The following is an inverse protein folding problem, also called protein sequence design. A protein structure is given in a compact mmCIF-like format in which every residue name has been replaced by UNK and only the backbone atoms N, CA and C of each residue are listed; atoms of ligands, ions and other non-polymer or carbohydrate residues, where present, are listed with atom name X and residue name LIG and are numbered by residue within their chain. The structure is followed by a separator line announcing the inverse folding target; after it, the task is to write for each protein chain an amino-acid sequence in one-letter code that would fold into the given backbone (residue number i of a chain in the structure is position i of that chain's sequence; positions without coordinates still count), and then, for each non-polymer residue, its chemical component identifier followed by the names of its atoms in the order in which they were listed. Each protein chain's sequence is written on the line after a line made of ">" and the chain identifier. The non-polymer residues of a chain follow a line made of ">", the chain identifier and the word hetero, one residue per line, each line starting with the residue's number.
data_IF_472531728161
#
_entry.id   IF_472531728161
#
_cell.length_a   1.000
_cell.length_b   1.000
_cell.length_c   1.000
_cell.angle_alpha   90.00
_cell.angle_beta   90.00
_cell.angle_gamma   90.00
#
_symmetry.space_group_name_H-M   'P 1'
#
loop_
_entity.id
_entity.type
_entity.pdbx_description
1 polymer ?
#
# COMPACT_ATOMS: atom_id res chain seq x y z
N UNK A 1 -1.49 -59.93 -52.85
CA UNK A 1 -0.75 -59.34 -52.84
C UNK A 1 -1.02 -58.32 -51.57
N UNK A 2 -0.10 -58.41 -50.30
CA UNK A 2 -0.44 -57.83 -48.98
C UNK A 2 -0.37 -56.93 -48.36
N UNK A 3 -0.08 -55.94 -47.79
CA UNK A 3 -0.08 -54.63 -47.71
C UNK A 3 0.51 -54.78 -46.20
N UNK A 4 1.26 -54.25 -45.41
CA UNK A 4 1.06 -54.50 -44.20
C UNK A 4 0.59 -52.58 -43.83
N UNK A 5 -0.32 -52.67 -43.15
CA UNK A 5 -0.86 -51.22 -42.36
C UNK A 5 0.48 -50.86 -41.24
N UNK A 6 1.61 -50.66 -40.77
CA UNK A 6 1.73 -49.94 -39.75
C UNK A 6 1.59 -48.53 -39.48
N UNK A 7 0.89 -48.24 -38.69
CA UNK A 7 0.66 -47.39 -37.55
C UNK A 7 1.77 -46.21 -37.02
N UNK A 8 2.19 -45.44 -36.84
CA UNK A 8 3.02 -45.30 -35.58
C UNK A 8 2.17 -44.85 -34.25
N UNK A 9 3.09 -45.37 -33.58
CA UNK A 9 2.65 -44.91 -32.40
C UNK A 9 3.12 -43.85 -31.63
N UNK A 10 3.22 -42.90 -32.00
CA UNK A 10 3.85 -41.82 -31.94
C UNK A 10 2.39 -40.26 -30.85
N UNK A 11 1.16 -40.72 -31.19
CA UNK A 11 0.21 -40.07 -30.54
C UNK A 11 0.31 -39.89 -29.15
N UNK A 12 0.39 -40.72 -28.33
CA UNK A 12 0.55 -40.59 -26.38
C UNK A 12 1.61 -39.66 -25.96
N UNK A 13 2.40 -39.20 -27.00
CA UNK A 13 3.67 -38.73 -26.52
C UNK A 13 3.53 -37.11 -26.17
N UNK A 14 2.86 -36.43 -27.83
CA UNK A 14 2.67 -35.41 -28.02
C UNK A 14 1.18 -34.99 -26.29
N UNK A 15 0.51 -35.35 -26.21
CA UNK A 15 -0.61 -34.59 -25.51
C UNK A 15 0.00 -35.08 -23.55
N UNK A 16 1.10 -35.71 -22.97
CA UNK A 16 1.77 -35.86 -22.12
C UNK A 16 2.20 -34.37 -21.64
N UNK A 17 3.15 -33.94 -22.59
CA UNK A 17 4.07 -32.92 -22.70
C UNK A 17 3.04 -31.96 -22.91
N UNK A 18 1.28 -31.92 -23.59
CA UNK A 18 1.13 -30.47 -23.45
C UNK A 18 0.41 -30.17 -21.48
N UNK A 19 0.09 -31.36 -20.65
CA UNK A 19 0.02 -31.50 -19.64
C UNK A 19 0.90 -30.40 -18.51
N UNK A 20 2.38 -30.74 -18.96
CA UNK A 20 3.59 -30.15 -17.83
C UNK A 20 3.87 -28.72 -18.18
N UNK A 21 2.57 -27.46 -19.28
CA UNK A 21 2.82 -26.56 -19.11
C UNK A 21 1.72 -25.46 -18.30
N UNK A 22 0.97 -26.24 -17.73
CA UNK A 22 -0.39 -25.60 -17.33
C UNK A 22 -0.29 -25.00 -15.83
N UNK A 23 1.08 -25.63 -15.63
CA UNK A 23 1.44 -25.57 -13.83
C UNK A 23 1.93 -24.44 -13.29
N UNK A 24 1.79 -23.15 -13.95
CA UNK A 24 2.53 -21.52 -13.11
C UNK A 24 1.20 -20.51 -13.32
N UNK A 25 0.12 -20.71 -13.20
CA UNK A 25 -0.91 -19.34 -12.70
C UNK A 25 -0.41 -18.71 -11.62
N UNK A 26 1.00 -18.12 -11.82
CA UNK A 26 1.95 -16.75 -10.84
C UNK A 26 0.61 -15.97 -11.22
N UNK A 27 -0.56 -15.62 -10.70
CA UNK A 27 -1.25 -14.18 -10.53
C UNK A 27 -0.72 -13.02 -9.92
N UNK A 28 0.14 -12.40 -10.23
CA UNK A 28 0.29 -10.89 -9.44
C UNK A 28 -0.78 -10.32 -9.18
N UNK A 29 -0.97 -10.64 -7.53
CA UNK A 29 -2.00 -9.55 -6.94
C UNK A 29 -1.68 -8.67 -6.80
N UNK A 30 -2.17 -7.15 -7.52
CA UNK A 30 -2.08 -6.19 -7.10
C UNK A 30 -2.29 -5.88 -5.46
N UNK A 31 -2.65 -4.75 -4.98
CA UNK A 31 -3.08 -4.30 -4.21
C UNK A 31 -4.84 -4.38 -4.04
N UNK A 32 -5.31 -4.92 -3.22
CA UNK A 32 -6.61 -5.17 -3.41
C UNK A 32 -7.63 -3.65 -3.82
N UNK A 33 -8.01 -3.70 -4.66
CA UNK A 33 -9.27 -2.80 -4.36
C UNK A 33 -9.88 -2.13 -3.25
N UNK A 34 -9.46 -0.58 -3.13
CA UNK A 34 -10.45 0.21 -2.89
C UNK A 34 -11.93 -0.34 -2.85
N UNK A 35 -12.63 -0.47 -1.97
CA UNK A 35 -13.73 -0.35 -2.14
C UNK A 35 -15.14 0.53 -2.52
N UNK A 36 -15.74 0.53 -3.60
CA UNK A 36 -16.57 1.51 -3.89
C UNK A 36 -17.59 1.79 -2.97
N UNK A 37 -17.77 1.08 -1.81
CA UNK A 37 -18.70 2.01 -0.30
C UNK A 37 -17.86 3.40 0.37
N UNK A 38 -16.19 3.79 -0.17
CA UNK A 38 -15.79 4.72 0.03
C UNK A 38 -15.69 5.67 -0.52
N UNK A 39 -16.99 6.00 -1.69
CA UNK A 39 -17.19 7.00 -2.07
C UNK A 39 -18.04 8.19 -1.83
N UNK A 40 -18.36 9.14 -2.22
CA UNK A 40 -16.89 9.80 -2.72
C UNK A 40 -16.07 9.88 -1.73
N UNK A 41 -14.20 10.20 -1.83
CA UNK A 41 -13.57 9.96 -0.74
C UNK A 41 -12.42 11.46 -0.94
N UNK A 42 -12.56 12.13 0.06
CA UNK A 42 -11.53 12.87 0.32
C UNK A 42 -9.89 12.39 0.71
N UNK A 43 -9.05 12.97 0.36
CA UNK A 43 -7.49 12.33 0.30
C UNK A 43 -6.85 14.42 0.87
N UNK A 44 -6.76 14.14 2.47
CA UNK A 44 -5.96 15.41 2.96
C UNK A 44 -5.22 15.07 3.92
N UNK A 45 -4.13 16.56 3.10
CA UNK A 45 -2.18 16.05 3.40
C UNK A 45 -2.23 17.25 4.39
N UNK A 46 -1.68 16.96 5.49
CA UNK A 46 -0.94 18.10 6.67
C UNK A 46 0.54 18.29 5.55
N UNK A 47 0.65 19.50 5.66
CA UNK A 47 1.75 20.24 4.95
C UNK A 47 3.11 19.83 4.96
N UNK A 48 3.62 18.71 6.47
CA UNK A 48 4.55 17.96 6.52
C UNK A 48 4.55 17.09 5.80
N UNK A 49 3.32 16.55 4.86
CA UNK A 49 3.62 15.28 4.43
C UNK A 49 4.24 16.09 3.14
N UNK A 50 4.90 15.31 2.35
CA UNK A 50 5.58 15.45 1.00
C UNK A 50 4.65 15.33 -0.40
N UNK A 51 4.87 15.93 -0.82
CA UNK A 51 3.73 16.00 -1.92
C UNK A 51 3.24 14.80 -3.24
N UNK A 52 4.81 14.30 -3.19
CA UNK A 52 5.37 13.04 -3.65
C UNK A 52 4.54 11.83 -2.63
N UNK A 53 4.41 12.02 -1.66
CA UNK A 53 3.49 10.60 -0.82
C UNK A 53 2.06 10.42 -1.26
N UNK A 54 1.96 12.20 -0.83
CA UNK A 54 0.29 12.56 -1.17
C UNK A 54 -0.54 12.42 -2.41
N UNK A 55 0.54 12.67 -3.64
CA UNK A 55 0.49 12.23 -4.92
C UNK A 55 0.01 10.96 -5.38
N UNK A 56 1.01 9.93 -4.89
CA UNK A 56 0.95 8.76 -5.28
C UNK A 56 -0.21 7.92 -4.14
N UNK A 57 -0.67 8.30 -3.37
CA UNK A 57 -1.75 7.96 -2.59
C UNK A 57 -2.95 7.76 -3.91
N UNK A 58 -3.12 9.19 -3.91
CA UNK A 58 -4.46 9.83 -5.25
C UNK A 58 -4.84 8.74 -6.15
N UNK A 59 -3.20 9.01 -6.52
CA UNK A 59 -3.31 8.35 -8.32
C UNK A 59 -3.57 6.85 -8.10
N UNK A 60 -3.07 6.15 -6.93
CA UNK A 60 -3.47 4.84 -6.43
C UNK A 60 -4.70 4.32 -6.52
N UNK A 61 -5.55 5.75 -5.53
CA UNK A 61 -6.76 5.55 -5.14
C UNK A 61 -7.92 5.71 -7.10
N UNK A 62 -7.47 6.87 -7.44
CA UNK A 62 -8.05 7.27 -8.82
C UNK A 62 -7.21 6.07 -10.01
N UNK A 63 -6.71 5.58 -9.78
CA UNK A 63 -6.56 3.98 -10.78
C UNK A 63 -7.26 2.82 -10.14
N UNK A 64 -7.91 2.43 -8.83
CA UNK A 64 -9.06 2.46 -8.39
C UNK A 64 -10.25 2.08 -8.60
N UNK A 65 -10.30 3.44 -9.83
CA UNK A 65 -11.70 3.88 -9.67
C UNK A 65 -12.19 4.48 -8.50
N UNK A 66 -11.72 5.31 -7.53
CA UNK A 66 -12.44 5.62 -6.44
C UNK A 66 -12.55 6.96 -6.65
N UNK A 67 -13.56 7.60 -6.54
CA UNK A 67 -14.01 9.02 -6.96
C UNK A 67 -13.35 9.84 -5.87
N UNK A 68 -12.70 10.76 -6.48
CA UNK A 68 -11.79 11.41 -5.29
C UNK A 68 -12.58 13.43 -5.53
N UNK A 69 -12.75 13.64 -4.25
CA UNK A 69 -14.30 14.96 -4.06
C UNK A 69 -13.02 15.51 -3.41
N UNK A 70 -13.01 17.42 -3.11
CA UNK A 70 -12.92 18.38 -1.92
C UNK A 70 -13.69 17.74 -0.96
N UNK A 71 -12.77 18.17 0.24
CA UNK A 71 -13.62 17.65 1.41
C UNK A 71 -14.77 17.85 1.95
N UNK A 72 -15.11 19.35 1.21
CA UNK A 72 -16.73 19.85 1.70
C UNK A 72 -17.39 19.13 1.01
N UNK A 73 -17.36 18.11 -0.28
CA UNK A 73 -18.36 17.76 -1.17
C UNK A 73 -18.22 15.87 -1.11
N UNK A 74 -17.10 15.41 -0.02
CA UNK A 74 -16.71 14.02 0.25
C UNK A 74 -17.85 13.36 1.52
N UNK A 75 -17.92 12.21 1.63
CA UNK A 75 -18.48 11.49 2.57
C UNK A 75 -17.49 10.86 3.43
N UNK A 76 -16.41 10.51 3.21
CA UNK A 76 -15.53 10.12 3.57
C UNK A 76 -14.55 11.14 3.54
N UNK A 77 -13.28 11.21 4.83
CA UNK A 77 -12.32 11.97 4.42
C UNK A 77 -10.81 11.17 5.13
N UNK A 78 -9.93 10.83 4.04
CA UNK A 78 -8.47 10.20 4.42
C UNK A 78 -7.91 11.25 4.77
N UNK A 79 -7.52 11.04 6.51
CA UNK A 79 -6.54 12.25 6.69
C UNK A 79 -4.86 11.85 6.88
N UNK A 80 -3.81 12.53 5.83
CA UNK A 80 -2.47 11.88 6.04
C UNK A 80 -1.47 12.98 7.10
N UNK A 81 -0.98 12.16 8.03
CA UNK A 81 -0.24 13.29 8.67
C UNK A 81 1.13 13.21 9.08
N UNK A 82 1.68 13.98 10.22
CA UNK A 82 2.66 13.67 11.09
C UNK A 82 3.46 12.95 10.65
N UNK A 83 3.83 13.01 9.11
CA UNK A 83 5.16 12.84 8.52
C UNK A 83 6.79 12.75 8.76
N UNK A 84 7.12 11.59 9.65
CA UNK A 84 8.92 11.47 10.12
C UNK A 84 9.75 10.61 9.11
N UNK A 85 10.99 11.22 8.38
CA UNK A 85 12.00 10.64 8.15
C UNK A 85 13.45 10.77 8.98
N UNK A 86 13.52 9.56 9.32
CA UNK A 86 14.77 8.91 10.55
C UNK A 86 15.79 8.33 9.35
N UNK A 87 17.26 8.73 9.02
CA UNK A 87 18.33 8.63 8.51
C UNK A 87 19.19 7.73 10.25
N UNK A 88 19.53 6.30 9.96
CA UNK A 88 20.13 6.00 11.23
C UNK A 88 21.25 4.78 10.58
N UNK A 89 22.90 5.21 10.60
CA UNK A 89 23.65 3.91 10.69
C UNK A 89 23.65 2.89 11.32
N UNK A 90 23.06 1.78 9.98
CA UNK A 90 22.91 0.39 10.96
C UNK A 90 23.93 -0.63 11.02
N UNK A 91 25.10 -0.21 10.27
CA UNK A 91 26.34 -0.97 10.63
C UNK A 91 27.70 -0.14 10.70
N UNK A 92 28.56 -0.26 10.99
CA UNK A 92 30.10 0.68 11.11
C UNK A 92 30.98 -0.29 10.60
N UNK A 93 32.25 0.41 9.98
CA UNK A 93 33.14 -0.47 9.87
C UNK A 93 34.42 -0.53 10.79
N UNK A 94 35.70 -1.71 10.72
CA UNK A 94 36.46 -1.30 11.59
C UNK A 94 37.21 -0.10 12.02
N UNK A 95 36.77 1.04 11.49
CA UNK A 95 37.31 2.59 11.14
C UNK A 95 36.30 2.97 12.44
N UNK A 96 35.12 3.13 12.40
CA UNK A 96 34.00 3.61 13.39
C UNK A 96 33.59 4.35 12.02
N UNK A 97 33.49 4.20 10.86
CA UNK A 97 33.00 5.12 9.71
C UNK A 97 31.53 4.00 9.96
N UNK A 98 30.47 5.35 9.27
CA UNK A 98 29.05 4.08 8.82
C UNK A 98 29.82 3.71 7.60
N UNK A 99 28.86 2.40 7.71
CA UNK A 99 28.65 1.63 6.35
C UNK A 99 27.89 0.80 5.97
N UNK A 100 27.14 1.24 6.69
CA UNK A 100 25.10 1.23 6.56
C UNK A 100 24.65 1.94 6.49
N UNK A 101 23.33 2.40 5.99
CA UNK A 101 22.18 3.33 6.91
C UNK A 101 21.14 3.02 6.66
N UNK A 102 20.13 2.75 7.39
CA UNK A 102 18.89 2.55 7.05
C UNK A 102 18.03 3.63 7.04
N UNK A 103 17.14 4.09 6.07
CA UNK A 103 15.97 4.87 5.45
C UNK A 103 14.78 4.89 6.06
N UNK A 104 14.43 5.26 7.41
CA UNK A 104 12.90 5.10 7.80
C UNK A 104 11.72 6.20 6.97
N UNK A 105 10.76 6.08 6.94
CA UNK A 105 9.70 6.46 6.23
C UNK A 105 8.37 6.23 7.44
N UNK A 106 7.75 7.46 8.27
CA UNK A 106 6.30 6.35 8.96
C UNK A 106 5.54 8.23 8.96
N UNK A 107 4.35 7.73 8.71
CA UNK A 107 2.98 8.57 8.65
C UNK A 107 2.15 7.95 9.26
N UNK A 108 1.16 9.32 10.07
CA UNK A 108 -0.03 8.67 10.75
C UNK A 108 -1.23 8.95 9.93
N UNK A 109 -2.22 7.80 9.45
CA UNK A 109 -3.67 8.03 8.93
C UNK A 109 -4.52 8.04 9.26
N UNK A 110 -5.48 8.67 9.60
CA UNK A 110 -7.19 8.56 10.16
C UNK A 110 -8.17 8.48 9.06
N UNK A 111 -9.07 7.92 8.86
CA UNK A 111 -10.15 8.14 8.07
C UNK A 111 -11.75 7.72 8.80
N UNK A 112 -12.14 9.24 8.48
CA UNK A 112 -13.57 9.80 8.96
C UNK A 112 -14.55 9.68 7.89
N UNK A 113 -15.96 9.22 8.52
CA UNK A 113 -17.10 10.13 7.39
C UNK A 113 -17.05 11.78 7.77
N UNK A 114 -17.82 11.90 7.30
CA UNK A 114 -18.25 13.74 7.48
C UNK A 114 -19.49 13.92 8.43
N UNK A 115 -19.63 13.34 9.16
CA UNK A 115 -20.17 13.62 10.72
C UNK A 115 -19.11 13.20 11.90
N UNK A 116 -17.93 12.87 11.89
CA UNK A 116 -16.73 12.88 12.26
C UNK A 116 -16.77 11.12 13.19
N UNK A 117 -17.22 10.13 12.34
CA UNK A 117 -17.61 8.83 12.71
C UNK A 117 -15.79 8.21 12.16
N UNK A 118 -15.30 7.57 13.14
CA UNK A 118 -13.48 7.18 12.73
C UNK A 118 -14.40 5.89 12.05
N UNK A 119 -14.09 5.52 10.62
CA UNK A 119 -13.80 4.38 10.31
C UNK A 119 -12.34 3.58 10.55
N UNK A 120 -11.26 4.51 10.86
CA UNK A 120 -10.04 4.07 11.43
C UNK A 120 -9.26 5.05 11.60
N UNK A 121 -9.11 4.61 13.50
CA UNK A 121 -9.19 5.71 14.09
C UNK A 121 -7.17 6.16 14.00
N UNK A 122 -6.64 7.35 14.28
CA UNK A 122 -5.20 7.12 13.95
C UNK A 122 -4.00 6.16 14.41
N UNK A 123 -3.05 6.11 12.78
CA UNK A 123 -2.71 4.54 13.04
C UNK A 123 -1.75 4.75 12.16
N UNK A 124 -0.39 4.93 12.70
CA UNK A 124 1.04 5.20 12.54
C UNK A 124 1.49 3.81 11.62
N UNK A 125 1.86 4.27 10.04
CA UNK A 125 2.37 3.22 9.73
C UNK A 125 4.18 4.15 8.84
N UNK A 126 4.64 2.74 8.67
CA UNK A 126 6.02 2.86 8.68
C UNK A 126 6.76 2.04 6.99
N UNK A 127 7.41 2.39 6.70
CA UNK A 127 8.29 1.98 5.88
C UNK A 127 10.06 2.04 5.49
N UNK A 128 11.05 0.76 5.64
CA UNK A 128 12.21 1.48 5.79
C UNK A 128 12.70 0.71 4.97
N UNK A 129 13.89 1.01 4.07
CA UNK A 129 15.09 0.16 3.78
C UNK A 129 16.68 0.69 3.87
N UNK A 130 17.33 -0.88 3.72
CA UNK A 130 18.57 -0.45 4.34
C UNK A 130 19.60 -0.18 2.89
N UNK A 131 20.43 0.52 2.84
CA UNK A 131 21.83 0.89 1.69
C UNK A 131 23.48 0.68 2.35
N UNK A 132 23.98 0.77 1.69
CA UNK A 132 25.31 0.50 1.94
C UNK A 132 25.84 1.79 1.08
N UNK A 133 26.69 2.53 2.39
CA UNK A 133 27.38 3.65 1.89
C UNK A 133 28.55 3.52 1.79
N UNK A 134 29.25 4.30 1.06
CA UNK A 134 30.57 4.55 0.43
C UNK A 134 30.87 5.40 0.32
N UNK A 135 31.91 5.69 1.02
CA UNK A 135 32.82 7.35 1.21
C UNK A 135 33.46 7.85 -0.24
N UNK A 136 33.85 6.81 -0.86
CA UNK A 136 34.79 7.06 -2.37
C UNK A 136 33.67 7.58 -3.26
N UNK A 137 32.32 7.27 -3.17
CA UNK A 137 31.53 7.68 -3.98
C UNK A 137 30.21 8.15 -3.75
N UNK A 138 30.40 9.37 -3.64
CA UNK A 138 29.48 10.29 -2.35
C UNK A 138 27.99 10.92 -3.08
N UNK A 139 28.86 11.21 -4.54
CA UNK A 139 27.57 11.96 -5.54
C UNK A 139 26.25 10.22 -5.76
N UNK A 140 27.25 9.60 -6.39
CA UNK A 140 26.09 8.14 -6.32
C UNK A 140 25.20 7.62 -5.25
N UNK A 141 25.99 7.59 -4.24
CA UNK A 141 25.46 7.11 -2.78
C UNK A 141 23.94 8.28 -2.55
N UNK A 142 24.22 10.01 -2.57
CA UNK A 142 23.01 10.63 -2.91
C UNK A 142 22.10 10.04 -3.87
N UNK A 143 21.96 9.92 -4.71
CA UNK A 143 21.02 9.50 -5.76
C UNK A 143 20.31 8.43 -5.45
N UNK A 144 21.35 7.41 -5.08
CA UNK A 144 20.60 6.02 -4.59
C UNK A 144 19.72 6.27 -3.48
N UNK A 145 20.45 7.18 -2.33
CA UNK A 145 19.06 7.65 -1.08
C UNK A 145 18.16 8.47 -1.64
N UNK A 146 18.24 9.03 -2.79
CA UNK A 146 17.09 9.79 -3.06
C UNK A 146 16.21 8.59 -3.81
N UNK A 147 16.43 7.72 -4.50
CA UNK A 147 15.54 6.84 -5.34
C UNK A 147 14.81 5.86 -3.99
N UNK A 148 15.64 5.36 -3.29
CA UNK A 148 15.06 4.98 -2.24
C UNK A 148 14.05 5.38 -1.45
N UNK A 149 13.83 6.58 -1.69
CA UNK A 149 12.98 7.74 -0.57
C UNK A 149 11.98 7.41 -1.37
N UNK A 150 12.32 7.62 -2.38
CA UNK A 150 10.77 7.60 -3.43
C UNK A 150 10.04 6.55 -3.62
N UNK A 151 10.85 5.23 -3.77
CA UNK A 151 10.34 4.21 -3.42
C UNK A 151 9.42 3.64 -2.27
N UNK A 152 10.29 4.50 -0.61
CA UNK A 152 9.64 4.25 0.14
C UNK A 152 8.41 5.05 0.30
N UNK A 153 8.18 6.13 -0.74
CA UNK A 153 6.59 6.81 -0.49
C UNK A 153 5.78 5.56 -1.06
N UNK A 154 6.05 4.96 -2.27
CA UNK A 154 5.42 4.36 -2.91
C UNK A 154 4.74 3.08 -1.99
N UNK A 155 5.94 2.33 -1.30
CA UNK A 155 5.36 1.34 -0.48
C UNK A 155 4.29 1.86 1.03
N UNK A 156 4.48 3.11 1.26
CA UNK A 156 3.81 4.05 2.40
C UNK A 156 2.38 3.91 1.98
N UNK A 157 2.20 4.54 0.53
CA UNK A 157 0.80 4.48 -0.22
C UNK A 157 -0.05 3.26 -0.45
N UNK A 158 1.29 2.09 -1.09
CA UNK A 158 0.40 0.78 -1.20
C UNK A 158 -0.16 0.66 0.25
N UNK A 159 0.74 0.50 1.31
CA UNK A 159 0.27 0.15 2.73
C UNK A 159 -1.56 1.07 3.23
N UNK A 160 -1.06 2.35 2.62
CA UNK A 160 -2.60 2.77 2.75
C UNK A 160 -3.76 2.02 2.26
N UNK A 161 -3.53 1.80 1.16
CA UNK A 161 -4.81 1.66 0.07
C UNK A 161 -5.07 -0.18 0.69
N UNK A 162 -4.02 -0.90 1.07
CA UNK A 162 -4.55 -2.04 1.69
C UNK A 162 -5.11 -1.98 3.51
N UNK A 163 -4.86 -0.84 4.16
CA UNK A 163 -5.47 -0.08 4.99
C UNK A 163 -7.49 0.16 4.74
N UNK A 164 -7.36 0.97 3.61
CA UNK A 164 -8.63 1.11 2.96
C UNK A 164 -9.44 -0.03 2.67
N UNK A 165 -8.80 -1.17 2.07
CA UNK A 165 -9.36 -2.32 1.35
C UNK A 165 -10.50 -2.71 1.84
N UNK A 166 -10.33 -3.03 3.76
CA UNK A 166 -10.95 -3.94 3.82
C UNK A 166 -12.61 -3.39 5.07
N UNK A 167 -12.58 -1.85 3.82
CA UNK A 167 -13.71 -0.67 4.42
C UNK A 167 -14.42 -1.13 3.54
N UNK A 168 -15.69 -2.18 3.42
CA UNK A 168 -16.88 -2.35 2.47
C UNK A 168 -18.20 -1.51 3.10
N UNK A 169 -18.97 -1.67 2.74
CA UNK A 169 -20.40 -0.84 3.03
C UNK A 169 -20.89 -2.15 4.49
N UNK A 170 -20.95 -3.51 4.70
CA UNK A 170 -21.30 -3.78 6.13
C UNK A 170 -20.14 -3.54 7.19
N UNK A 171 -19.32 -3.16 6.63
CA UNK A 171 -18.08 -2.69 7.60
C UNK A 171 -18.25 -1.22 8.15
N UNK A 172 -18.45 -0.34 7.38
CA UNK A 172 -18.56 1.02 7.59
C UNK A 172 -19.91 1.19 8.45
N UNK A 173 -21.43 -0.01 7.80
CA UNK A 173 -22.38 0.43 8.65
C UNK A 173 -22.08 -0.05 10.01
N UNK A 174 -21.55 -0.93 10.36
CA UNK A 174 -21.10 -1.54 11.90
C UNK A 174 -20.47 -0.67 12.44
N UNK A 175 -19.21 -0.05 12.07
CA UNK A 175 -18.59 0.89 12.64
C UNK A 175 -19.13 2.26 13.06
N UNK A 176 -20.31 2.92 12.26
CA UNK A 176 -21.09 4.04 12.62
C UNK A 176 -22.07 3.42 13.86
N UNK A 177 -22.81 2.01 13.71
CA UNK A 177 -23.76 1.91 15.16
C UNK A 177 -22.75 1.42 16.10
N UNK A 178 -21.95 0.96 16.12
CA UNK A 178 -20.68 1.28 16.91
C UNK A 178 -20.54 2.62 18.01
N UNK A 179 -20.48 3.10 16.85
CA UNK A 179 -20.19 4.87 17.74
C UNK A 179 -21.68 5.75 17.86
N UNK A 180 -22.76 5.18 17.38
CA UNK A 180 -23.79 5.71 18.03
C UNK A 180 -24.16 5.32 19.61
N UNK A 181 -24.05 3.80 19.51
CA UNK A 181 -24.13 3.12 21.21
C UNK A 181 -23.08 3.97 21.59
N UNK A 182 -22.04 3.61 21.36
CA UNK A 182 -21.19 4.47 22.44
C UNK A 182 -21.48 6.04 22.88
N UNK A 183 -22.30 6.68 21.57
CA UNK A 183 -22.68 8.01 22.14
C UNK A 183 -23.69 8.13 22.80
N UNK A 184 -24.51 7.32 22.93
CA UNK A 184 -25.68 7.09 23.76
C UNK A 184 -25.44 6.54 25.39
N UNK A 185 -24.74 5.79 25.67
CA UNK A 185 -24.13 5.38 26.86
C UNK A 185 -23.42 6.96 27.41
N UNK A 186 -22.17 7.47 26.40
CA UNK A 186 -21.85 8.10 27.27
C UNK A 186 -22.74 9.69 27.52
N UNK A 187 -23.74 9.61 26.97
CA UNK A 187 -24.90 11.27 26.87
C UNK A 187 -25.74 10.25 28.28
N UNK A 188 -25.94 9.30 28.68
CA UNK A 188 -26.75 8.80 29.97
C UNK A 188 -26.12 8.52 30.52
N UNK A 189 -25.05 9.17 31.06
CA UNK A 189 -24.36 9.23 32.85
C UNK A 189 -24.38 10.81 32.98
N UNK A 190 -25.20 10.60 34.42
CA UNK A 190 -25.60 11.58 34.76
C UNK A 190 -24.18 12.54 35.38
#
# INVERSE_FOLDING_TARGET
>A
MNLPASLPKILPAGLALSLLVSGCGFQLRGAPPVSSALQPLAVDCSGDVPEQLCGSVKEQLSLGNIDLQPSEKADYVLNISNFRRERRASAITVRAAAAEYTLRQTVDIEVLTSDQVPLIAPTDLNSSETYRYDESNVLAKQREEEALQEQLYDRLAQQIIFRLAPLDRDRIDRLRQEAEQTRDQDSGQP
#
